data_IF_857150660191
#
_entry.id   IF_857150660191
#
_cell.length_a   1.000
_cell.length_b   1.000
_cell.length_c   1.000
_cell.angle_alpha   90.00
_cell.angle_beta   90.00
_cell.angle_gamma   90.00
#
_symmetry.space_group_name_H-M   'P 1'
#
loop_
_entity.id
_entity.type
_entity.pdbx_description
1 polymer ?
#
# COMPACT_ATOMS: atom_id res chain seq x y z
N UNK A 1 -11.56 -21.23 10.64
CA UNK A 1 -11.93 -19.83 10.18
C UNK A 1 -13.49 -20.01 9.55
N UNK A 2 -14.43 -19.44 9.88
CA UNK A 2 -15.87 -19.42 9.49
C UNK A 2 -16.51 -17.83 9.03
N UNK A 3 -17.36 -17.50 8.34
CA UNK A 3 -18.10 -16.14 8.45
C UNK A 3 -19.92 -16.50 8.98
N UNK A 4 -19.77 -15.98 9.91
CA UNK A 4 -21.16 -15.67 11.17
C UNK A 4 -21.63 -14.25 10.62
N UNK A 5 -23.11 -14.15 9.96
CA UNK A 5 -23.26 -13.17 10.20
C UNK A 5 -22.91 -11.71 9.54
N UNK A 6 -21.76 -12.54 8.27
CA UNK A 6 -21.35 -11.73 7.33
C UNK A 6 -19.71 -11.17 7.84
N UNK A 7 -19.49 -11.53 9.26
CA UNK A 7 -18.20 -11.16 9.91
C UNK A 7 -17.55 -12.54 9.83
N UNK A 8 -15.96 -11.76 9.59
CA UNK A 8 -14.96 -12.78 10.00
C UNK A 8 -14.81 -13.77 11.21
N UNK A 9 -14.42 -15.37 11.82
CA UNK A 9 -13.94 -15.37 13.15
C UNK A 9 -13.36 -16.36 12.60
N UNK A 10 -12.45 -16.40 13.59
CA UNK A 10 -11.36 -17.10 13.83
C UNK A 10 -11.49 -17.83 15.73
N UNK A 11 -11.52 -19.00 15.93
CA UNK A 11 -11.33 -19.95 17.28
C UNK A 11 -10.50 -20.85 17.01
N UNK A 12 -9.61 -20.78 18.44
CA UNK A 12 -8.73 -21.79 18.63
C UNK A 12 -8.86 -21.49 20.16
N UNK A 13 -9.02 -23.30 20.83
CA UNK A 13 -9.42 -23.19 22.48
C UNK A 13 -9.96 -22.00 23.19
N UNK A 14 -11.32 -21.67 22.80
CA UNK A 14 -11.45 -20.77 23.60
C UNK A 14 -10.72 -19.37 23.42
N UNK A 15 -9.70 -19.17 21.98
CA UNK A 15 -9.38 -17.92 22.42
C UNK A 15 -9.81 -17.23 21.14
N UNK A 16 -11.32 -16.83 20.82
CA UNK A 16 -12.11 -16.67 19.71
C UNK A 16 -11.34 -15.21 19.10
N UNK A 17 -11.43 -14.52 18.01
CA UNK A 17 -11.14 -13.28 17.75
C UNK A 17 -12.40 -13.26 16.70
N UNK A 18 -12.87 -12.26 16.49
CA UNK A 18 -14.28 -12.03 15.76
C UNK A 18 -13.46 -11.16 14.77
N UNK A 19 -13.52 -10.49 13.90
CA UNK A 19 -13.00 -9.20 12.62
C UNK A 19 -14.70 -8.46 12.72
N UNK A 20 -14.70 -7.60 12.22
CA UNK A 20 -15.92 -5.97 12.57
C UNK A 20 -16.58 -5.77 11.19
N UNK A 21 -15.35 -6.01 9.77
CA UNK A 21 -16.27 -5.99 8.67
C UNK A 21 -17.01 -6.49 8.05
N UNK A 22 -18.22 -6.50 7.59
CA UNK A 22 -19.19 -7.46 7.12
C UNK A 22 -18.35 -7.83 5.55
N UNK A 23 -18.75 -8.49 5.05
CA UNK A 23 -18.05 -8.89 3.50
C UNK A 23 -19.50 -8.99 3.18
N UNK A 24 -19.63 -8.53 2.24
CA UNK A 24 -20.54 -8.47 0.97
C UNK A 24 -20.76 -9.63 0.03
N UNK A 25 -21.77 -9.80 0.14
CA UNK A 25 -22.55 -10.83 -0.18
C UNK A 25 -21.91 -11.26 -2.25
N UNK A 26 -21.73 -12.27 -2.81
CA UNK A 26 -21.43 -12.52 -4.39
C UNK A 26 -20.18 -11.34 -4.44
N UNK A 27 -19.00 -10.76 -3.67
CA UNK A 27 -17.94 -10.36 -3.81
C UNK A 27 -17.09 -11.05 -3.38
N UNK A 28 -15.54 -10.94 -4.19
CA UNK A 28 -14.23 -11.18 -3.30
C UNK A 28 -13.59 -10.77 -2.97
N UNK A 29 -13.52 -11.30 -1.49
CA UNK A 29 -12.73 -10.84 -0.46
C UNK A 29 -11.29 -11.10 -0.40
N UNK A 30 -10.51 -10.66 0.06
CA UNK A 30 -9.40 -11.20 0.64
C UNK A 30 -8.84 -11.25 1.64
N UNK A 31 -9.11 -12.50 2.86
CA UNK A 31 -8.57 -12.45 4.24
C UNK A 31 -7.75 -12.84 4.75
N UNK A 32 -6.81 -12.49 5.75
CA UNK A 32 -5.98 -12.93 6.10
C UNK A 32 -6.00 -13.03 8.13
N UNK A 33 -5.25 -14.66 8.36
CA UNK A 33 -5.27 -14.18 10.01
C UNK A 33 -3.88 -14.06 10.15
N UNK A 34 -3.39 -13.79 11.11
CA UNK A 34 -2.29 -13.96 11.70
C UNK A 34 -2.16 -13.99 13.26
N UNK A 35 -0.83 -14.94 13.50
CA UNK A 35 -0.94 -15.21 14.86
C UNK A 35 0.60 -14.68 14.94
N UNK A 36 1.15 -13.71 15.73
CA UNK A 36 2.35 -13.86 16.46
C UNK A 36 3.02 -14.46 17.65
N UNK A 37 3.54 -15.54 17.88
CA UNK A 37 3.90 -16.26 19.40
C UNK A 37 4.96 -15.27 20.07
N UNK A 38 5.37 -14.10 19.41
CA UNK A 38 6.50 -13.78 20.58
C UNK A 38 5.65 -12.27 21.08
N UNK A 39 5.03 -12.23 20.60
CA UNK A 39 4.22 -10.96 21.39
C UNK A 39 2.27 -11.61 22.25
N UNK A 40 2.11 -12.72 21.41
CA UNK A 40 0.97 -13.42 21.55
C UNK A 40 -0.06 -12.79 21.11
N UNK A 41 0.00 -12.17 19.98
CA UNK A 41 -1.01 -11.62 18.71
C UNK A 41 -1.77 -12.18 18.18
N UNK A 42 -2.81 -12.26 18.21
CA UNK A 42 -3.88 -12.32 16.94
C UNK A 42 -4.38 -11.22 16.25
N UNK A 43 -4.70 -11.53 14.68
CA UNK A 43 -5.17 -10.02 14.08
C UNK A 43 -6.08 -10.88 12.91
N UNK A 44 -6.99 -10.72 12.31
CA UNK A 44 -7.46 -10.16 10.99
C UNK A 44 -7.50 -8.96 9.97
N UNK A 45 -7.09 -9.69 9.07
CA UNK A 45 -7.72 -8.61 7.91
C UNK A 45 -8.94 -8.92 6.64
N UNK A 46 -9.17 -7.99 6.22
CA UNK A 46 -10.03 -8.11 5.18
C UNK A 46 -9.64 -6.93 4.54
N UNK A 47 -9.91 -7.53 3.11
CA UNK A 47 -9.09 -6.16 1.81
C UNK A 47 -8.51 -5.45 2.05
N UNK A 48 -7.51 -5.68 2.68
CA UNK A 48 -6.62 -5.05 3.32
C UNK A 48 -6.63 -4.46 4.33
N UNK A 49 -7.53 -4.15 5.38
CA UNK A 49 -7.96 -3.60 6.41
C UNK A 49 -8.06 -4.07 7.99
N UNK A 50 -6.89 -3.65 8.39
CA UNK A 50 -6.79 -4.79 9.97
C UNK A 50 -8.58 -4.99 10.89
N UNK A 51 -8.29 -5.86 10.42
CA UNK A 51 -10.15 -5.95 11.21
C UNK A 51 -10.38 -6.37 12.54
N UNK A 52 -9.59 -7.35 12.81
CA UNK A 52 -9.62 -7.58 14.45
C UNK A 52 -8.63 -7.67 14.78
N UNK A 53 -7.85 -7.38 16.20
CA UNK A 53 -6.73 -7.55 16.68
C UNK A 53 -7.15 -7.98 18.46
N UNK A 54 -6.14 -8.80 18.39
CA UNK A 54 -5.99 -9.22 20.22
C UNK A 54 -4.40 -9.68 20.61
N UNK A 55 -4.83 -9.61 21.96
CA UNK A 55 -3.69 -10.82 22.99
C UNK A 55 -4.32 -11.63 23.16
N UNK A 56 -3.82 -12.76 22.22
CA UNK A 56 -4.08 -14.15 23.00
C UNK A 56 -4.01 -14.54 23.76
N UNK A 57 -4.69 -15.25 24.63
CA UNK A 57 -4.75 -15.94 26.13
C UNK A 57 -3.59 -17.30 26.53
N UNK A 58 -3.82 -17.66 24.93
CA UNK A 58 -2.86 -19.08 25.16
C UNK A 58 -1.94 -19.33 23.50
N UNK A 59 -1.30 -19.95 24.08
CA UNK A 59 -0.48 -20.46 22.36
C UNK A 59 -1.32 -20.85 21.69
N UNK A 60 -0.99 -20.33 20.14
CA UNK A 60 -1.66 -20.87 18.99
C UNK A 60 -1.10 -22.73 18.95
N UNK A 61 -2.15 -23.66 19.00
CA UNK A 61 -1.50 -24.96 19.22
C UNK A 61 -1.01 -25.50 18.07
N UNK A 62 -0.04 -26.24 18.03
CA UNK A 62 1.05 -27.20 17.05
C UNK A 62 -0.23 -27.51 16.67
N UNK A 63 -0.92 -28.10 15.00
CA UNK A 63 -1.59 -29.06 14.70
C UNK A 63 -0.82 -30.09 13.87
N UNK A 64 -0.72 -31.46 13.68
CA UNK A 64 -0.31 -32.00 13.05
C UNK A 64 -1.36 -32.98 12.17
N UNK A 65 -2.26 -32.13 12.21
CA UNK A 65 -3.67 -33.16 11.83
C UNK A 65 -4.34 -32.11 10.42
N UNK A 66 -5.08 -32.82 9.66
CA UNK A 66 -6.29 -32.35 8.91
C UNK A 66 -6.84 -31.16 8.76
N UNK A 67 -6.40 -30.61 7.83
CA UNK A 67 -7.30 -29.31 7.75
C UNK A 67 -8.14 -29.22 7.05
N UNK A 68 -9.31 -29.35 6.85
CA UNK A 68 -10.77 -29.15 6.81
C UNK A 68 -11.04 -28.06 6.21
N UNK A 69 -11.33 -27.64 4.64
CA UNK A 69 -12.20 -26.62 3.94
C UNK A 69 -13.72 -26.98 3.82
N UNK A 70 -14.24 -25.43 3.86
CA UNK A 70 -15.87 -25.62 2.88
C UNK A 70 -16.32 -26.13 4.41
N UNK A 71 -16.50 -27.43 4.83
CA UNK A 71 -17.63 -27.66 5.96
C UNK A 71 -16.68 -28.63 7.03
N UNK A 72 -16.99 -28.93 8.23
CA UNK A 72 -17.13 -29.75 9.11
C UNK A 72 -17.17 -30.73 9.77
N UNK A 73 -16.87 -31.72 9.47
CA UNK A 73 -17.71 -32.96 9.66
C UNK A 73 -18.15 -33.34 10.97
N UNK A 74 -17.86 -32.90 11.89
CA UNK A 74 -17.77 -32.89 13.04
C UNK A 74 -19.09 -32.41 14.36
N UNK A 75 -19.69 -31.11 13.34
CA UNK A 75 -20.88 -30.26 14.09
C UNK A 75 -22.21 -31.11 13.10
N UNK A 76 -23.01 -31.72 13.74
CA UNK A 76 -24.50 -31.99 13.32
C UNK A 76 -25.25 -30.49 13.00
N UNK A 77 -25.00 -29.37 12.95
CA UNK A 77 -25.93 -28.56 13.19
C UNK A 77 -25.08 -27.25 11.99
N UNK A 78 -24.13 -26.86 11.55
CA UNK A 78 -23.95 -26.51 10.62
C UNK A 78 -23.95 -26.42 9.17
N UNK A 79 -24.96 -26.00 8.70
CA UNK A 79 -25.53 -25.55 7.19
C UNK A 79 -24.34 -25.11 6.25
N UNK A 80 -23.20 -25.97 5.42
CA UNK A 80 -22.19 -25.31 5.07
C UNK A 80 -22.98 -24.43 4.36
N UNK A 81 -22.31 -22.95 4.27
CA UNK A 81 -21.99 -22.08 3.56
C UNK A 81 -21.80 -22.04 2.11
N UNK A 82 -22.46 -22.06 1.20
CA UNK A 82 -22.28 -21.98 -0.27
C UNK A 82 -21.31 -20.94 -0.13
N UNK A 83 -19.86 -20.78 -1.20
CA UNK A 83 -19.61 -20.08 -1.49
C UNK A 83 -18.20 -19.94 -2.29
N UNK A 84 -17.00 -18.80 -3.16
CA UNK A 84 -16.38 -19.72 -3.69
C UNK A 84 -14.91 -19.32 -2.60
N UNK A 85 -13.55 -20.26 -2.76
CA UNK A 85 -12.48 -20.09 -1.89
C UNK A 85 -11.41 -20.45 -3.68
N UNK A 86 -10.60 -19.21 -3.78
CA UNK A 86 -9.66 -19.87 -5.28
C UNK A 86 -8.92 -19.84 -4.04
N UNK A 87 -7.82 -18.94 -3.83
CA UNK A 87 -6.39 -19.07 -2.92
C UNK A 87 -6.47 -19.02 -1.68
N UNK A 88 -5.62 -20.26 -1.20
CA UNK A 88 -5.55 -20.72 0.22
C UNK A 88 -4.29 -20.99 0.29
N UNK A 89 -3.33 -20.11 1.54
CA UNK A 89 -2.14 -20.06 1.42
C UNK A 89 -1.70 -20.18 3.32
N UNK A 90 -0.77 -20.89 3.61
CA UNK A 90 -0.32 -21.27 4.85
C UNK A 90 1.14 -20.78 5.03
N UNK A 91 1.32 -20.00 6.06
CA UNK A 91 2.87 -19.16 5.95
C UNK A 91 3.11 -19.58 7.32
N UNK A 92 4.59 -19.98 8.09
CA UNK A 92 5.35 -20.07 8.93
C UNK A 92 5.58 -18.68 9.78
N UNK A 93 5.23 -17.67 8.87
CA UNK A 93 5.86 -16.45 9.73
C UNK A 93 4.79 -15.54 9.53
N UNK A 94 4.76 -14.61 10.53
CA UNK A 94 4.15 -13.46 10.02
C UNK A 94 4.21 -12.40 9.05
N UNK A 95 3.25 -12.12 8.92
CA UNK A 95 4.00 -11.04 7.03
C UNK A 95 3.40 -9.74 7.85
N UNK A 96 4.18 -8.83 7.58
CA UNK A 96 4.09 -7.27 7.81
C UNK A 96 2.48 -6.88 7.16
N UNK A 97 2.23 -5.53 7.42
CA UNK A 97 0.79 -5.17 7.02
C UNK A 97 0.75 -4.88 5.25
N UNK A 98 2.12 -4.29 4.80
CA UNK A 98 2.64 -3.97 3.35
C UNK A 98 2.50 -5.12 2.85
N UNK A 99 3.24 -6.52 3.32
CA UNK A 99 2.99 -7.98 2.38
C UNK A 99 1.63 -7.92 2.42
N UNK A 100 0.80 -8.37 3.37
CA UNK A 100 -0.46 -8.91 3.46
C UNK A 100 -1.32 -7.73 1.99
N UNK A 101 -1.13 -6.44 2.29
CA UNK A 101 -1.61 -5.74 1.85
C UNK A 101 -1.22 -5.83 0.07
N UNK A 102 -0.05 -6.22 -0.44
CA UNK A 102 0.25 -6.33 -1.45
C UNK A 102 -0.08 -7.55 -2.29
N UNK A 103 0.24 -8.23 -1.30
CA UNK A 103 -0.80 -9.46 -1.80
C UNK A 103 -2.48 -9.56 -2.05
N UNK A 104 -3.00 -8.58 -1.18
CA UNK A 104 -4.29 -8.59 -1.53
C UNK A 104 -4.92 -7.71 -3.22
N UNK A 105 -3.46 -6.78 -3.26
CA UNK A 105 -3.63 -5.99 -4.30
C UNK A 105 -2.76 -5.74 -5.35
N UNK A 106 -1.95 -6.31 -5.54
CA UNK A 106 -1.06 -6.84 -6.97
C UNK A 106 -1.98 -7.50 -7.72
N UNK A 107 -2.02 -7.45 -8.83
CA UNK A 107 -2.87 -7.99 -9.72
C UNK A 107 -2.04 -8.34 -10.46
N UNK A 108 -1.12 -7.99 -11.15
CA UNK A 108 0.00 -8.49 -11.64
C UNK A 108 1.83 -8.10 -11.54
N UNK A 109 2.34 -9.32 -11.91
CA UNK A 109 3.72 -8.41 -11.58
C UNK A 109 4.72 -9.52 -12.78
N UNK A 110 5.07 -8.46 -13.86
CA UNK A 110 6.31 -9.19 -15.02
C UNK A 110 7.06 -8.37 -14.41
N UNK A 111 8.38 -9.28 -13.90
CA UNK A 111 9.77 -9.21 -13.97
C UNK A 111 10.74 -8.91 -15.60
N UNK A 112 9.58 -9.51 -16.36
CA UNK A 112 10.65 -9.91 -17.76
C UNK A 112 11.76 -10.65 -17.64
N UNK A 113 11.97 -11.13 -16.84
CA UNK A 113 12.77 -12.51 -16.10
C UNK A 113 13.31 -13.39 -17.06
N UNK A 114 13.40 -13.44 -18.37
CA UNK A 114 13.23 -14.40 -19.41
C UNK A 114 11.81 -15.13 -19.67
N UNK A 115 10.61 -14.37 -18.93
CA UNK A 115 9.73 -14.92 -19.33
C UNK A 115 8.92 -13.77 -19.29
N UNK A 116 6.97 -14.32 -20.16
CA UNK A 116 6.48 -13.37 -20.01
C UNK A 116 5.14 -13.16 -18.90
N UNK A 117 5.41 -14.71 -18.07
CA UNK A 117 4.89 -14.92 -17.19
C UNK A 117 4.35 -13.67 -15.99
N UNK A 118 2.90 -14.36 -15.39
CA UNK A 118 3.12 -13.39 -14.15
C UNK A 118 3.65 -14.03 -13.08
N UNK A 119 4.30 -13.37 -12.37
CA UNK A 119 4.83 -14.25 -10.86
C UNK A 119 3.70 -13.44 -9.76
N UNK A 120 2.84 -12.72 -10.07
CA UNK A 120 2.01 -12.14 -9.00
C UNK A 120 1.22 -12.80 -8.59
N UNK A 121 -0.01 -12.59 -7.39
CA UNK A 121 -0.47 -13.63 -6.45
C UNK A 121 -1.76 -14.60 -7.68
N UNK A 122 -2.11 -13.70 -8.70
CA UNK A 122 -3.18 -14.08 -9.69
C UNK A 122 -2.45 -14.83 -10.99
N UNK A 123 -1.68 -14.89 -11.41
CA UNK A 123 -0.90 -15.65 -12.07
C UNK A 123 -1.55 -15.61 -13.49
N UNK A 124 -1.90 -14.28 -14.52
CA UNK A 124 -2.62 -13.72 -15.36
C UNK A 124 -2.00 -14.95 -16.45
N UNK A 125 -3.38 -16.13 -16.70
CA UNK A 125 -2.46 -17.29 -17.85
C UNK A 125 -2.48 -16.53 -19.32
N UNK A 126 -3.01 -15.25 -19.55
CA UNK A 126 -3.20 -14.87 -20.65
C UNK A 126 -2.34 -13.50 -21.55
N UNK A 127 -1.59 -14.20 -21.52
CA UNK A 127 -0.12 -13.32 -21.98
C UNK A 127 0.08 -13.34 -23.59
N UNK A 128 0.52 -12.63 -24.09
CA UNK A 128 0.67 -12.96 -25.91
C UNK A 128 1.81 -11.77 -25.92
N UNK A 129 2.33 -12.39 -27.02
CA UNK A 129 3.71 -11.09 -27.21
C UNK A 129 3.95 -11.10 -28.80
N UNK A 130 4.75 -10.12 -29.69
CA UNK A 130 5.23 -9.97 -30.79
C UNK A 130 6.45 -9.15 -30.86
N UNK A 131 7.72 -10.30 -31.52
CA UNK A 131 8.62 -9.28 -32.21
C UNK A 131 9.31 -8.57 -30.78
N UNK A 132 9.28 -9.30 -29.53
CA UNK A 132 9.95 -8.73 -28.69
C UNK A 132 10.93 -10.13 -28.08
N UNK A 133 11.90 -9.51 -27.29
CA UNK A 133 13.19 -10.31 -26.71
C UNK A 133 13.27 -9.96 -25.43
N UNK A 134 14.28 -10.76 -24.57
CA UNK A 134 14.64 -10.50 -23.66
C UNK A 134 16.10 -9.54 -23.18
N UNK A 135 16.72 -8.79 -22.91
CA UNK A 135 18.17 -8.32 -22.48
C UNK A 135 18.64 -8.76 -21.64
N UNK A 136 19.88 -9.13 -21.16
CA UNK A 136 20.49 -9.73 -19.88
C UNK A 136 20.65 -8.35 -19.20
N UNK A 137 20.74 -7.29 -19.70
CA UNK A 137 20.91 -5.95 -18.97
C UNK A 137 19.89 -5.23 -18.30
N UNK A 138 19.11 -5.64 -17.80
CA UNK A 138 17.48 -5.78 -16.83
C UNK A 138 18.12 -4.40 -15.85
N UNK A 139 17.22 -3.89 -15.31
CA UNK A 139 17.21 -2.73 -14.07
C UNK A 139 17.26 -4.08 -12.68
N UNK A 140 16.71 -5.25 -12.99
CA UNK A 140 17.12 -6.19 -11.56
C UNK A 140 16.92 -7.33 -12.78
N UNK A 141 18.08 -8.55 -12.89
CA UNK A 141 17.92 -9.77 -13.95
C UNK A 141 18.05 -9.18 -15.41
N UNK A 142 16.81 -9.07 -15.70
CA UNK A 142 17.00 -9.55 -17.51
C UNK A 142 15.56 -8.94 -17.46
N UNK A 143 15.52 -7.99 -18.72
CA UNK A 143 14.37 -7.07 -19.07
C UNK A 143 13.98 -7.28 -20.82
N UNK A 144 12.57 -6.83 -20.77
CA UNK A 144 11.39 -6.65 -22.28
C UNK A 144 12.21 -5.74 -22.68
N UNK A 145 13.10 -6.47 -24.12
CA UNK A 145 13.33 -5.53 -25.03
C UNK A 145 12.49 -5.07 -26.40
N UNK A 146 12.26 -3.99 -26.18
CA UNK A 146 11.08 -3.29 -28.01
C UNK A 146 12.13 -2.19 -28.76
N UNK A 147 12.32 -3.20 -29.57
CA UNK A 147 13.53 -2.23 -30.52
C UNK A 147 13.55 -2.87 -31.98
N UNK A 148 12.64 -3.49 -32.17
CA UNK A 148 12.33 -4.14 -33.55
C UNK A 148 11.86 -2.73 -34.56
N UNK A 149 12.04 -2.81 -35.83
CA UNK A 149 11.56 -1.42 -36.95
C UNK A 149 9.97 -2.62 -37.03
N UNK A 150 9.67 -3.92 -36.95
CA UNK A 150 8.63 -3.90 -36.97
C UNK A 150 7.60 -4.17 -35.90
N UNK A 151 6.30 -4.21 -36.13
CA UNK A 151 5.55 -4.29 -34.61
C UNK A 151 5.81 -5.45 -33.37
N UNK A 152 6.24 -5.00 -32.59
CA UNK A 152 6.50 -5.50 -31.69
C UNK A 152 6.05 -4.90 -29.90
N UNK A 153 5.61 -6.35 -29.43
CA UNK A 153 4.63 -5.83 -28.34
C UNK A 153 4.49 -7.04 -27.05
N UNK A 154 4.35 -6.62 -25.78
CA UNK A 154 3.72 -7.68 -25.20
C UNK A 154 2.30 -7.36 -24.36
N UNK A 155 1.83 -8.52 -24.48
CA UNK A 155 0.01 -8.03 -23.74
C UNK A 155 -0.55 -9.28 -22.97
N UNK A 156 -1.23 -8.45 -21.80
CA UNK A 156 -1.48 -9.31 -20.86
C UNK A 156 -3.12 -8.73 -20.96
N UNK A 157 -4.27 -10.25 -20.32
CA UNK A 157 -5.51 -9.63 -20.72
C UNK A 157 -5.94 -10.56 -19.49
N UNK A 158 -7.55 -9.80 -19.04
CA UNK A 158 -8.39 -10.46 -17.61
C UNK A 158 -8.28 -9.65 -16.55
N UNK A 159 -7.67 -8.45 -16.63
CA UNK A 159 -7.99 -7.48 -15.99
C UNK A 159 -9.32 -6.77 -15.41
N UNK A 160 -9.76 -7.46 -14.14
CA UNK A 160 -11.12 -6.88 -13.57
C UNK A 160 -11.36 -5.82 -13.43
N UNK A 161 -10.45 -5.67 -12.18
CA UNK A 161 -10.13 -4.37 -11.47
C UNK A 161 -10.21 -2.92 -12.19
N UNK A 162 -9.44 -3.09 -13.55
CA UNK A 162 -9.16 -2.12 -14.42
C UNK A 162 -10.39 -1.86 -15.44
N UNK A 163 -11.13 -2.97 -15.38
CA UNK A 163 -12.38 -3.11 -15.84
C UNK A 163 -13.70 -2.52 -15.02
N UNK A 164 -13.35 -2.02 -13.71
CA UNK A 164 -14.26 -1.33 -12.81
C UNK A 164 -14.40 0.25 -13.00
N UNK A 165 -15.48 0.60 -13.18
CA UNK A 165 -15.35 2.62 -12.95
C UNK A 165 -15.35 2.97 -12.03
N UNK A 166 -14.59 4.02 -11.44
CA UNK A 166 -14.02 4.47 -10.72
C UNK A 166 -13.28 3.89 -9.49
N UNK A 167 -12.43 2.37 -9.97
CA UNK A 167 -11.99 1.58 -9.15
C UNK A 167 -10.59 2.17 -9.05
N UNK A 168 -10.01 2.37 -7.84
CA UNK A 168 -8.52 3.07 -7.69
C UNK A 168 -7.11 2.41 -8.40
N UNK A 169 -6.60 2.57 -9.15
CA UNK A 169 -5.49 1.55 -9.60
C UNK A 169 -3.93 2.19 -9.65
N UNK A 170 -2.70 1.45 -9.88
CA UNK A 170 -1.66 2.05 -9.94
C UNK A 170 -0.71 0.97 -11.17
N UNK A 171 -0.47 1.56 -11.96
CA UNK A 171 0.82 1.20 -12.77
C UNK A 171 2.23 1.35 -12.38
N UNK A 172 3.28 0.47 -12.20
CA UNK A 172 4.18 0.61 -11.58
C UNK A 172 5.54 0.17 -12.61
N UNK A 173 6.72 0.32 -13.11
CA UNK A 173 7.44 -0.09 -14.59
C UNK A 173 8.74 1.20 -14.35
N UNK A 174 10.10 0.16 -14.68
CA UNK A 174 11.18 0.48 -15.29
C UNK A 174 11.39 0.95 -16.35
N UNK A 175 11.98 1.77 -17.27
CA UNK A 175 12.14 2.15 -18.26
C UNK A 175 13.45 2.53 -18.75
N UNK A 176 13.69 2.20 -20.16
CA UNK A 176 15.32 2.68 -20.43
C UNK A 176 14.89 3.25 -22.14
N UNK A 177 14.61 4.18 -22.24
CA UNK A 177 14.38 4.61 -23.46
C UNK A 177 15.43 5.08 -24.14
N UNK A 178 15.53 4.21 -25.70
CA UNK A 178 16.63 4.99 -27.14
C UNK A 178 15.63 6.26 -27.60
N UNK A 179 14.54 6.38 -27.72
CA UNK A 179 13.86 7.80 -27.64
C UNK A 179 12.80 7.88 -27.36
N UNK A 180 12.45 9.41 -26.87
CA UNK A 180 11.55 9.83 -26.14
C UNK A 180 10.42 10.32 -27.18
N UNK A 181 9.48 8.89 -27.13
CA UNK A 181 8.69 8.83 -28.46
C UNK A 181 7.93 7.37 -28.42
N UNK A 182 6.73 7.89 -28.47
CA UNK A 182 5.84 6.10 -28.36
C UNK A 182 5.24 6.11 -27.42
N UNK A 183 4.41 4.63 -27.25
CA UNK A 183 3.58 4.16 -26.12
C UNK A 183 4.32 3.32 -25.78
N UNK A 184 3.93 3.50 -24.29
CA UNK A 184 4.96 2.35 -23.20
C UNK A 184 3.87 1.71 -22.76
N UNK A 185 2.80 2.06 -22.54
CA UNK A 185 1.56 1.27 -22.24
C UNK A 185 0.26 1.71 -22.52
N UNK A 186 -0.70 0.59 -23.48
CA UNK A 186 -1.55 0.70 -23.60
C UNK A 186 -3.01 0.75 -22.52
N UNK A 187 -3.82 0.52 -22.17
CA UNK A 187 -5.33 -0.02 -21.81
C UNK A 187 -6.16 -0.24 -22.59
N UNK A 188 -7.03 -0.86 -22.83
CA UNK A 188 -7.73 -1.45 -23.85
C UNK A 188 -9.12 -2.26 -23.43
N UNK A 189 -10.43 -2.20 -23.90
CA UNK A 189 -11.07 -3.12 -23.40
C UNK A 189 -11.55 -4.21 -24.65
N UNK A 190 -12.44 -5.41 -24.60
CA UNK A 190 -13.02 -6.00 -25.35
C UNK A 190 -14.06 -5.58 -26.64
N UNK A 191 -14.25 -4.26 -25.70
CA UNK A 191 -15.18 -3.88 -26.69
C UNK A 191 -14.45 -2.48 -27.17
N UNK A 192 -13.46 -2.40 -27.57
CA UNK A 192 -12.68 -1.64 -28.86
C UNK A 192 -12.66 -0.16 -27.93
N UNK A 193 -12.80 -0.15 -26.95
CA UNK A 193 -12.07 1.42 -25.80
C UNK A 193 -10.76 1.24 -25.83
N UNK A 194 -9.92 2.20 -26.21
CA UNK A 194 -8.82 1.97 -25.71
C UNK A 194 -8.05 3.49 -25.70
N UNK A 195 -7.22 3.47 -25.14
CA UNK A 195 -6.13 4.44 -24.23
C UNK A 195 -4.67 4.08 -24.47
N UNK A 196 -3.54 4.86 -25.12
CA UNK A 196 -2.53 5.02 -24.81
C UNK A 196 -2.18 5.44 -23.23
N UNK A 197 -1.70 5.08 -22.38
CA UNK A 197 -2.10 5.63 -20.52
C UNK A 197 -0.90 6.20 -20.17
N UNK A 198 0.59 5.09 -20.77
CA UNK A 198 1.97 5.70 -20.25
C UNK A 198 2.29 6.05 -21.73
N UNK A 199 3.35 7.28 -22.02
CA UNK A 199 4.06 7.26 -22.90
C UNK A 199 4.85 8.66 -23.34
N UNK A 200 5.38 8.97 -24.45
CA UNK A 200 5.77 10.41 -24.52
C UNK A 200 4.79 11.28 -25.49
N UNK A 201 4.48 12.14 -24.94
CA UNK A 201 4.23 13.22 -26.14
C UNK A 201 4.93 13.27 -27.20
N UNK A 202 4.07 14.41 -28.04
CA UNK A 202 4.50 14.69 -29.40
C UNK A 202 6.13 15.41 -29.10
N UNK A 203 6.37 16.53 -28.01
CA UNK A 203 7.40 17.25 -27.42
C UNK A 203 8.83 16.25 -26.46
N UNK A 204 8.49 14.95 -26.65
CA UNK A 204 9.00 14.58 -26.03
C UNK A 204 9.31 14.01 -24.15
N UNK A 205 8.02 14.59 -23.70
CA UNK A 205 7.65 14.72 -22.87
C UNK A 205 6.99 13.19 -22.06
N UNK A 206 7.63 12.60 -20.86
CA UNK A 206 6.87 11.38 -20.53
C UNK A 206 5.25 11.87 -19.77
N UNK A 207 4.32 11.21 -20.47
CA UNK A 207 2.99 11.90 -20.44
C UNK A 207 2.18 10.25 -19.67
N UNK A 208 1.01 10.90 -18.70
CA UNK A 208 -0.08 9.61 -18.36
C UNK A 208 -1.31 10.16 -18.77
N UNK A 209 -2.15 9.31 -19.14
CA UNK A 209 -3.30 9.89 -19.63
C UNK A 209 -4.51 8.71 -19.32
N UNK A 210 -5.69 9.17 -19.12
CA UNK A 210 -6.77 8.49 -19.26
C UNK A 210 -7.88 8.80 -20.29
N UNK A 211 -8.85 7.77 -20.70
CA UNK A 211 -10.22 8.65 -21.27
C UNK A 211 -11.72 8.52 -20.38
N UNK A 212 -12.62 9.09 -20.83
CA UNK A 212 -14.26 8.46 -20.77
C UNK A 212 -14.44 9.13 -21.81
N UNK A 213 -15.91 9.33 -21.50
CA UNK A 213 -16.87 9.66 -22.67
C UNK A 213 -16.63 10.75 -23.37
N UNK A 214 -16.55 11.82 -22.39
CA UNK A 214 -16.47 13.24 -22.91
C UNK A 214 -14.76 13.07 -23.65
N UNK A 215 -13.70 12.85 -23.02
CA UNK A 215 -12.18 13.44 -23.47
C UNK A 215 -11.35 12.29 -22.93
N UNK A 216 -9.86 12.87 -23.75
CA UNK A 216 -8.63 12.24 -22.95
C UNK A 216 -8.22 13.24 -21.67
N UNK A 217 -7.98 12.83 -20.48
CA UNK A 217 -7.42 13.43 -19.63
C UNK A 217 -5.83 13.04 -19.57
N UNK A 218 -5.41 13.92 -19.22
CA UNK A 218 -3.86 13.93 -19.30
C UNK A 218 -2.95 14.88 -18.22
N UNK A 219 -1.79 13.98 -18.25
CA UNK A 219 -0.33 14.89 -17.03
C UNK A 219 1.09 14.53 -17.57
N UNK A 220 1.67 15.48 -17.71
CA UNK A 220 3.07 15.18 -18.33
C UNK A 220 4.22 15.77 -17.25
N UNK A 221 5.35 15.10 -17.15
CA UNK A 221 6.66 15.19 -16.66
C UNK A 221 6.73 16.79 -16.80
N UNK A 222 7.09 17.56 -15.68
CA UNK A 222 7.14 19.06 -15.72
C UNK A 222 8.59 19.62 -16.12
N UNK A 223 9.75 18.34 -15.42
CA UNK A 223 10.97 18.63 -15.13
C UNK A 223 11.94 18.40 -16.51
N UNK A 224 10.93 18.30 -17.53
CA UNK A 224 11.38 18.59 -19.34
C UNK A 224 11.03 17.07 -19.82
N UNK A 225 12.28 16.37 -20.01
CA UNK A 225 12.40 14.83 -20.85
C UNK A 225 12.99 13.93 -19.73
N UNK A 226 12.99 12.68 -19.65
CA UNK A 226 13.63 12.16 -19.01
C UNK A 226 15.03 11.76 -20.22
N UNK A 227 15.90 11.31 -19.30
CA UNK A 227 17.04 11.02 -19.74
C UNK A 227 17.00 9.96 -20.51
N UNK A 228 17.66 9.78 -21.99
CA UNK A 228 17.81 8.48 -22.71
C UNK A 228 19.07 7.52 -22.22
N UNK A 229 18.48 6.39 -22.49
CA UNK A 229 19.68 5.15 -22.12
C UNK A 229 20.01 5.21 -20.68
N UNK A 230 19.17 5.43 -19.40
CA UNK A 230 19.21 5.35 -18.46
C UNK A 230 17.93 4.91 -17.57
N UNK A 231 17.95 3.95 -16.65
CA UNK A 231 16.68 3.58 -16.32
C UNK A 231 15.74 4.28 -15.19
N UNK A 232 14.90 4.78 -15.49
CA UNK A 232 14.00 5.52 -15.07
C UNK A 232 12.68 5.01 -14.01
N UNK A 233 12.18 5.02 -13.16
CA UNK A 233 11.33 4.22 -11.92
C UNK A 233 9.99 5.24 -12.29
N UNK A 234 8.84 4.54 -12.96
CA UNK A 234 8.03 5.54 -13.84
C UNK A 234 6.47 4.72 -12.78
N UNK A 235 6.11 5.75 -12.06
CA UNK A 235 4.42 5.45 -11.34
C UNK A 235 3.12 6.23 -12.07
N UNK A 236 2.04 5.70 -12.49
CA UNK A 236 0.67 6.43 -12.58
C UNK A 236 0.27 5.67 -11.89
N UNK A 237 -0.39 6.64 -10.95
CA UNK A 237 -1.82 6.17 -9.86
C UNK A 237 -2.98 6.65 -10.17
N UNK A 238 -3.78 6.38 -10.27
CA UNK A 238 -5.37 7.01 -10.21
C UNK A 238 -6.42 6.77 -8.95
N UNK A 239 -7.03 7.36 -8.44
CA UNK A 239 -8.18 7.23 -7.17
C UNK A 239 -9.28 8.93 -8.00
N UNK A 240 -10.32 8.55 -7.36
CA UNK A 240 -11.46 9.65 -7.07
C UNK A 240 -10.99 10.55 -6.90
N UNK A 241 -9.98 10.59 -5.63
CA UNK A 241 -9.70 11.41 -4.81
C UNK A 241 -8.52 12.52 -5.43
N UNK A 242 -7.98 11.51 -5.72
CA UNK A 242 -6.51 12.50 -6.55
C UNK A 242 -6.45 12.82 -8.57
N UNK A 243 -7.03 12.12 -8.49
CA UNK A 243 -7.41 11.98 -9.98
C UNK A 243 -6.53 11.15 -10.45
N UNK A 244 -5.30 11.56 -11.19
CA UNK A 244 -4.64 10.80 -11.94
C UNK A 244 -3.03 11.80 -11.84
N UNK A 245 -2.01 10.44 -11.51
CA UNK A 245 -0.61 11.20 -10.54
C UNK A 245 0.86 10.60 -11.47
N UNK A 246 1.56 11.00 -11.59
CA UNK A 246 2.72 10.94 -12.18
C UNK A 246 3.73 11.16 -11.22
N UNK A 247 4.25 9.83 -11.31
CA UNK A 247 5.76 10.33 -10.16
C UNK A 247 7.30 9.40 -10.82
N UNK A 248 8.04 9.86 -11.11
CA UNK A 248 9.58 9.69 -11.65
C UNK A 248 10.19 9.54 -10.74
N UNK A 249 10.65 8.09 -10.58
CA UNK A 249 11.80 8.15 -9.74
C UNK A 249 11.40 8.04 -8.49
N UNK A 250 10.13 7.56 -7.82
CA UNK A 250 10.31 8.13 -6.63
C UNK A 250 9.44 9.34 -6.14
N UNK A 251 9.21 10.44 -7.44
CA UNK A 251 9.05 11.45 -6.43
C UNK A 251 7.44 11.81 -7.32
N UNK A 252 7.23 12.51 -6.71
CA UNK A 252 5.95 13.22 -7.49
C UNK A 252 6.00 14.28 -8.40
N UNK A 253 5.60 14.46 -9.55
CA UNK A 253 5.89 15.18 -10.62
C UNK A 253 4.95 16.11 -11.03
N UNK A 254 3.61 15.45 -11.58
CA UNK A 254 2.53 15.82 -11.90
C UNK A 254 1.19 15.31 -11.96
N UNK A 255 0.22 16.00 -11.67
CA UNK A 255 -1.25 15.30 -11.93
C UNK A 255 -1.97 15.79 -12.60
N UNK A 256 -3.56 15.48 -12.77
CA UNK A 256 -4.48 16.45 -13.29
C UNK A 256 -5.53 15.88 -12.54
N UNK A 257 -6.20 16.89 -11.63
CA UNK A 257 -7.13 16.64 -10.41
C UNK A 257 -8.36 17.08 -10.42
N UNK A 258 -8.64 17.55 -12.26
CA UNK A 258 -10.09 17.86 -12.34
C UNK A 258 -10.62 16.48 -13.50
N UNK A 259 -10.10 15.66 -13.03
CA UNK A 259 -10.15 14.18 -13.98
C UNK A 259 -10.85 13.22 -12.55
N UNK A 260 -11.83 13.06 -11.94
CA UNK A 260 -12.64 12.56 -10.95
C UNK A 260 -13.26 11.00 -11.29
N UNK A 261 -13.92 10.93 -12.37
CA UNK A 261 -14.14 10.02 -12.79
C UNK A 261 -13.66 9.27 -13.77
N UNK A 262 -13.57 7.74 -13.50
CA UNK A 262 -12.98 6.63 -14.69
C UNK A 262 -14.18 5.55 -15.28
N UNK A 263 -14.40 5.78 -16.30
CA UNK A 263 -15.22 5.07 -17.34
C UNK A 263 -14.48 3.86 -17.50
N UNK A 264 -14.79 2.50 -17.38
CA UNK A 264 -14.55 1.79 -17.55
C UNK A 264 -16.00 0.85 -18.22
N UNK A 265 -15.55 -0.59 -19.22
CA UNK A 265 -16.61 -0.82 -20.10
C UNK A 265 -17.30 -1.94 -19.11
N UNK A 266 -16.79 -2.17 -17.72
CA UNK A 266 -17.07 -3.44 -16.94
C UNK A 266 -17.28 -4.90 -18.14
N UNK A 267 -16.38 -4.88 -18.78
CA UNK A 267 -15.70 -5.93 -19.83
C UNK A 267 -14.30 -6.40 -19.11
N UNK A 268 -13.95 -7.28 -18.91
CA UNK A 268 -12.26 -7.48 -18.82
C UNK A 268 -10.98 -6.56 -19.68
N UNK A 269 -10.70 -5.56 -18.88
CA UNK A 269 -9.40 -4.93 -19.58
C UNK A 269 -7.96 -5.72 -20.16
N UNK A 270 -7.36 -5.50 -21.03
CA UNK A 270 -6.36 -6.14 -21.89
C UNK A 270 -5.18 -4.42 -21.63
N UNK A 271 -3.83 -5.02 -21.07
CA UNK A 271 -2.57 -3.91 -21.39
C UNK A 271 -1.93 -4.77 -22.32
N UNK A 272 -1.25 -3.58 -23.11
CA UNK A 272 -0.52 -3.79 -24.08
C UNK A 272 0.44 -2.93 -23.71
N UNK A 273 1.68 -2.97 -23.90
CA UNK A 273 2.99 -2.73 -23.60
C UNK A 273 3.89 -2.17 -24.69
N UNK A 274 4.38 -1.36 -25.45
CA UNK A 274 5.56 -1.01 -25.89
C UNK A 274 4.69 -0.89 -27.35
N UNK A 275 3.39 -0.71 -27.73
CA UNK A 275 3.01 -0.11 -29.25
C UNK A 275 1.64 0.40 -28.57
N UNK A 276 0.90 1.20 -29.45
CA UNK A 276 -0.33 1.35 -29.60
C UNK A 276 -1.49 0.86 -30.64
N UNK A 277 -2.25 -0.26 -30.29
CA UNK A 277 -2.76 -1.05 -31.49
C UNK A 277 -4.07 0.01 -31.64
N UNK A 278 -4.39 0.17 -33.32
CA UNK A 278 -5.26 0.81 -33.56
C UNK A 278 -5.19 2.50 -33.39
N UNK A 279 -4.20 2.92 -33.91
CA UNK A 279 -3.80 4.68 -33.79
C UNK A 279 -4.65 5.34 -33.93
N UNK A 280 -5.43 5.33 -35.12
CA UNK A 280 -6.60 5.79 -35.32
C UNK A 280 -7.81 6.38 -34.96
N UNK A 281 -8.24 4.94 -33.70
CA UNK A 281 -9.11 5.16 -33.31
C UNK A 281 -9.09 4.90 -32.05
N UNK A 282 -7.82 5.36 -31.60
CA UNK A 282 -7.87 4.55 -29.93
C UNK A 282 -7.64 6.25 -29.27
N UNK A 283 -8.57 6.43 -28.15
CA UNK A 283 -9.66 7.75 -27.74
C UNK A 283 -9.99 8.36 -28.68
N UNK A 284 -10.04 8.08 -29.76
CA UNK A 284 -11.17 8.76 -30.73
C UNK A 284 -10.22 9.62 -31.23
N UNK A 285 -8.85 9.65 -31.26
CA UNK A 285 -7.97 9.90 -32.33
C UNK A 285 -7.28 11.46 -31.30
N UNK A 286 -7.90 11.70 -30.15
CA UNK A 286 -7.56 12.94 -29.58
C UNK A 286 -6.46 12.53 -28.47
N UNK A 287 -5.57 11.15 -28.72
CA UNK A 287 -4.89 11.27 -27.40
C UNK A 287 -3.52 12.25 -27.42
N UNK A 288 -3.20 12.45 -26.44
CA UNK A 288 -2.10 13.25 -26.25
C UNK A 288 -0.43 12.96 -26.47
N UNK A 289 -0.23 11.09 -26.41
CA UNK A 289 0.66 10.30 -26.58
C UNK A 289 0.52 10.50 -28.17
N UNK A 290 2.19 10.25 -28.21
CA UNK A 290 2.53 9.90 -29.86
C UNK A 290 1.92 8.42 -29.74
N UNK A 291 0.77 7.92 -30.43
CA UNK A 291 0.51 6.29 -30.45
C UNK A 291 1.49 5.89 -31.57
N UNK A 292 2.34 5.08 -31.42
CA UNK A 292 3.33 4.68 -31.71
C UNK A 292 4.61 3.57 -31.15
N UNK A 293 5.34 3.26 -31.72
CA UNK A 293 5.77 1.75 -31.19
C UNK A 293 7.06 2.78 -30.13
N UNK A 294 6.99 2.11 -28.61
CA UNK A 294 8.13 2.84 -28.16
C UNK A 294 9.39 1.80 -28.25
N UNK A 295 10.63 2.33 -28.20
CA UNK A 295 12.07 1.85 -27.73
C UNK A 295 12.69 2.11 -27.47
N UNK A 296 12.89 1.06 -26.68
CA UNK A 296 13.85 0.87 -25.42
C UNK A 296 13.23 -0.59 -24.70
N UNK A 297 14.04 -0.53 -23.31
CA UNK A 297 13.68 -2.10 -22.05
C UNK A 297 13.00 -1.23 -21.40
N UNK A 298 12.12 -2.09 -20.93
CA UNK A 298 10.88 -2.55 -19.62
C UNK A 298 11.08 -3.47 -19.00
N UNK A 299 10.73 -3.79 -17.33
CA UNK A 299 11.41 -4.25 -16.31
C UNK A 299 10.50 -3.71 -15.22
N UNK A 300 10.29 -5.10 -14.38
CA UNK A 300 9.76 -5.30 -12.94
C UNK A 300 7.83 -4.38 -13.28
N UNK A 301 7.31 -4.57 -14.42
CA UNK A 301 5.93 -4.18 -14.35
C UNK A 301 4.71 -4.73 -13.83
N UNK A 302 4.56 -3.58 -12.78
CA UNK A 302 3.33 -4.42 -11.45
C UNK A 302 2.21 -3.16 -11.46
N UNK A 303 1.07 -4.18 -11.58
CA UNK A 303 -0.19 -3.44 -11.77
C UNK A 303 -0.87 -3.68 -10.26
N UNK A 304 -1.16 -2.80 -9.86
CA UNK A 304 -2.24 -2.80 -8.47
C UNK A 304 -3.61 -2.47 -8.60
N UNK A 305 -4.34 -2.85 -7.72
CA UNK A 305 -5.92 -2.59 -7.22
C UNK A 305 -5.86 -1.50 -6.85
N UNK A 306 -4.96 -0.28 -6.39
CA UNK A 306 -5.26 0.56 -5.66
C UNK A 306 -4.32 1.58 -6.19
N UNK A 307 -4.85 2.95 -5.83
CA UNK A 307 -3.46 4.21 -5.27
C UNK A 307 -2.36 3.55 -4.77
N UNK A 308 -1.00 3.72 -5.03
CA UNK A 308 -0.54 3.47 -4.05
C UNK A 308 0.34 4.86 -3.56
N UNK A 309 0.90 4.68 -2.24
CA UNK A 309 1.17 5.42 -1.36
C UNK A 309 2.29 5.80 -1.84
N UNK A 310 3.05 7.44 -1.47
CA UNK A 310 4.01 8.38 -1.68
C UNK A 310 5.15 7.28 -1.42
N UNK A 311 5.15 6.88 0.37
CA UNK A 311 6.15 6.19 0.84
C UNK A 311 6.51 4.75 -0.26
N UNK A 312 5.10 3.59 -0.53
CA UNK A 312 5.29 2.48 -1.29
C UNK A 312 5.86 3.27 -2.74
N UNK A 313 5.68 3.99 -3.37
CA UNK A 313 6.25 4.69 -4.54
C UNK A 313 8.14 4.89 -4.34
N UNK A 314 8.38 5.38 -3.50
CA UNK A 314 9.75 5.44 -3.17
C UNK A 314 10.49 4.28 -2.57
N UNK A 315 9.57 3.60 -2.41
CA UNK A 315 10.71 1.72 -2.04
C UNK A 315 10.38 1.20 -3.04
N UNK A 316 9.56 1.13 -4.14
CA UNK A 316 9.56 0.52 -5.19
C UNK A 316 10.53 1.46 -6.11
N UNK A 317 11.08 2.53 -6.75
CA UNK A 317 12.33 3.37 -6.47
C UNK A 317 13.36 2.98 -6.03
N UNK A 318 13.67 1.94 -4.76
CA UNK A 318 14.30 2.06 -4.03
C UNK A 318 15.00 3.47 -3.79
N UNK A 319 14.31 4.56 -3.45
CA UNK A 319 14.79 6.02 -3.13
C UNK A 319 14.24 5.75 -1.97
N UNK A 320 15.49 5.99 -0.73
CA UNK A 320 15.40 6.67 0.90
C UNK A 320 14.41 7.80 0.71
N UNK A 321 13.35 8.38 1.53
CA UNK A 321 12.78 9.06 1.09
C UNK A 321 13.67 10.23 2.55
N UNK A 322 13.74 11.63 2.47
CA UNK A 322 13.98 12.36 3.29
C UNK A 322 12.95 12.98 3.28
N UNK A 323 12.56 12.01 4.78
CA UNK A 323 10.99 12.02 5.06
C UNK A 323 10.64 13.74 5.80
N UNK A 324 10.00 14.33 5.27
CA UNK A 324 9.46 15.44 5.56
C UNK A 324 7.65 15.49 5.36
N UNK A 325 7.43 14.95 7.28
CA UNK A 325 6.30 15.09 8.04
C UNK A 325 5.30 13.88 7.79
N UNK A 326 4.68 12.88 8.43
CA UNK A 326 4.86 12.63 9.52
C UNK A 326 5.51 11.44 10.27
N UNK A 327 6.62 11.78 11.00
CA UNK A 327 7.68 10.31 11.34
C UNK A 327 7.51 10.88 12.85
N UNK A 328 6.85 9.37 13.38
CA UNK A 328 7.05 9.56 14.56
C UNK A 328 8.47 10.02 14.99
N UNK A 329 8.96 10.46 16.07
CA UNK A 329 9.71 10.96 17.17
C UNK A 329 9.66 9.80 17.99
N UNK A 330 10.89 8.84 18.09
CA UNK A 330 11.15 7.89 19.12
C UNK A 330 12.27 8.18 20.00
N UNK A 331 11.53 8.63 20.94
CA UNK A 331 12.48 9.23 22.70
C UNK A 331 12.26 7.55 23.03
N UNK A 332 13.69 6.91 23.06
CA UNK A 332 14.05 5.23 23.62
C UNK A 332 13.81 5.69 24.95
N UNK A 333 13.92 6.76 25.91
CA UNK A 333 14.27 7.38 26.96
C UNK A 333 15.03 6.25 28.12
N UNK A 334 15.89 5.60 27.21
CA UNK A 334 17.20 4.89 28.43
C UNK A 334 18.08 5.97 28.58
N UNK A 335 17.17 5.82 29.85
CA UNK A 335 18.08 6.66 30.79
C UNK A 335 19.01 8.41 30.32
N UNK A 336 18.44 8.88 29.04
CA UNK A 336 18.94 10.39 28.51
C UNK A 336 17.93 10.66 27.79
N UNK A 337 18.33 12.21 27.47
CA UNK A 337 17.65 12.86 26.53
C UNK A 337 18.20 12.95 25.37
N UNK A 338 19.03 11.62 24.86
CA UNK A 338 19.47 11.52 23.81
C UNK A 338 18.79 10.97 22.66
N UNK A 339 18.67 11.59 21.41
CA UNK A 339 18.49 11.15 20.17
C UNK A 339 19.55 10.49 19.56
N UNK A 340 19.65 9.47 19.11
CA UNK A 340 20.42 8.00 18.57
C UNK A 340 20.48 8.47 17.07
N UNK A 341 19.69 9.54 16.58
CA UNK A 341 19.30 9.31 14.73
C UNK A 341 19.75 10.21 14.07
N UNK A 342 19.28 11.49 14.74
CA UNK A 342 19.24 13.06 14.35
C UNK A 342 19.89 13.82 14.94
N UNK A 343 20.71 13.51 16.52
CA UNK A 343 21.18 14.30 16.70
C UNK A 343 20.80 15.58 17.39
N UNK A 344 19.32 15.73 17.98
CA UNK A 344 18.60 16.76 18.03
C UNK A 344 17.99 16.37 19.51
N UNK A 345 19.47 16.54 20.35
CA UNK A 345 19.03 15.92 21.83
C UNK A 345 17.90 16.91 22.65
N UNK A 346 17.56 16.33 23.51
CA UNK A 346 16.76 17.07 24.45
C UNK A 346 17.15 17.26 25.44
N UNK A 347 17.09 18.90 25.83
CA UNK A 347 17.86 19.25 27.07
C UNK A 347 16.91 18.67 28.70
N UNK A 348 17.42 18.00 29.78
CA UNK A 348 16.65 17.58 30.69
C UNK A 348 16.50 19.05 31.33
N UNK A 349 15.23 19.28 32.38
CA UNK A 349 14.94 20.26 32.84
C UNK A 349 14.48 19.58 33.96
N UNK A 350 14.92 19.76 35.27
CA UNK A 350 14.47 19.39 36.12
C UNK A 350 13.82 17.84 36.64
N UNK A 351 14.31 16.54 36.89
CA UNK A 351 14.07 15.12 37.11
C UNK A 351 14.48 14.07 35.99
N UNK A 352 14.87 13.29 37.16
CA UNK A 352 16.01 11.79 36.70
C UNK A 352 14.95 10.74 35.33
N UNK A 353 15.28 10.58 34.50
CA UNK A 353 14.51 9.52 33.53
C UNK A 353 14.84 7.93 33.99
N UNK A 354 13.99 7.19 34.01
CA UNK A 354 14.03 5.95 34.53
C UNK A 354 13.04 4.79 33.63
N UNK A 355 14.07 3.89 33.33
CA UNK A 355 13.27 2.42 32.49
C UNK A 355 12.36 1.74 33.65
N UNK A 356 11.74 1.11 32.93
CA UNK A 356 10.68 -0.29 33.21
C UNK A 356 11.61 -0.98 33.96
N UNK A 357 13.23 -1.42 33.77
CA UNK A 357 13.10 -2.29 34.80
C UNK A 357 13.48 -1.96 36.36
N UNK A 358 13.91 -0.32 36.22
CA UNK A 358 13.64 -0.23 37.62
C UNK A 358 12.81 -0.08 38.32
N UNK A 359 11.64 0.54 37.58
CA UNK A 359 10.04 0.38 38.14
C UNK A 359 9.14 -0.87 38.46
N UNK A 360 10.21 -1.86 38.14
CA UNK A 360 9.53 -2.88 38.54
C UNK A 360 10.21 -4.21 39.53
N UNK A 361 11.89 -3.28 39.95
CA UNK A 361 12.68 -4.05 41.15
C UNK A 361 12.44 -2.90 42.19
N UNK A 362 11.61 -1.49 42.34
CA UNK A 362 11.62 -1.48 43.53
C UNK A 362 9.59 -1.92 44.30
N UNK A 363 9.11 -2.37 43.14
CA UNK A 363 7.61 -2.58 43.26
C UNK A 363 7.67 -3.79 44.50
N UNK A 364 8.75 -4.99 43.78
CA UNK A 364 8.90 -5.97 44.68
C UNK A 364 8.53 -5.84 46.86
N UNK A 365 9.10 -4.53 46.92
CA UNK A 365 9.19 -4.25 48.37
C UNK A 365 8.13 -2.66 49.08
N UNK A 366 6.97 -3.08 48.67
CA UNK A 366 5.65 -2.41 49.31
C UNK A 366 4.58 -3.03 49.19
N UNK A 367 4.47 -4.68 50.91
CA UNK A 367 3.15 -4.68 50.79
C UNK A 367 2.28 -3.39 50.92
N UNK A 368 1.04 -3.68 50.66
CA UNK A 368 -0.09 -3.20 51.25
C UNK A 368 -0.48 -1.42 50.86
N UNK A 369 -1.12 -1.31 49.57
CA UNK A 369 -1.52 -0.58 49.00
C UNK A 369 -2.76 -1.00 47.76
N UNK A 370 -3.80 -1.06 48.26
CA UNK A 370 -4.42 -1.23 46.86
C UNK A 370 -4.97 0.10 46.35
N UNK A 371 -5.14 0.33 45.05
CA UNK A 371 -6.21 0.42 44.31
C UNK A 371 -5.77 1.40 42.80
N UNK A 372 -6.23 0.92 41.47
CA UNK A 372 -6.58 1.58 40.20
C UNK A 372 -5.45 2.23 39.55
N UNK A 373 -5.60 1.36 38.15
CA UNK A 373 -5.16 1.89 37.04
C UNK A 373 -5.63 3.18 36.49
N UNK A 374 -5.23 4.37 36.26
CA UNK A 374 -5.74 5.12 35.12
C UNK A 374 -5.03 5.32 34.25
N UNK A 375 -5.76 5.21 32.66
CA UNK A 375 -5.68 5.23 31.81
C UNK A 375 -5.09 7.04 31.22
N UNK A 376 -4.05 7.78 30.64
CA UNK A 376 -4.51 8.80 30.30
C UNK A 376 -4.85 8.48 28.60
N UNK A 377 -5.59 8.92 27.92
CA UNK A 377 -5.88 9.35 26.62
C UNK A 377 -5.90 10.32 26.47
N UNK A 378 -5.26 10.99 25.79
CA UNK A 378 -5.21 12.30 25.16
C UNK A 378 -5.46 13.09 23.54
N UNK A 379 -6.72 12.84 23.29
CA UNK A 379 -6.99 14.01 22.27
C UNK A 379 -6.83 15.31 21.99
N UNK A 380 -6.34 16.05 21.29
CA UNK A 380 -6.24 17.67 20.54
C UNK A 380 -6.70 17.65 19.24
N UNK A 381 -7.65 18.57 19.14
CA UNK A 381 -8.24 19.23 18.23
C UNK A 381 -7.51 20.41 18.01
N UNK A 382 -6.93 20.74 16.54
CA UNK A 382 -6.33 22.08 16.30
C UNK A 382 -7.47 23.00 15.75
N UNK A 383 -8.08 23.94 16.47
CA UNK A 383 -8.47 24.68 15.32
C UNK A 383 -7.26 26.38 15.32
N UNK A 384 -7.04 26.48 13.82
CA UNK A 384 -6.21 27.45 13.47
C UNK A 384 -6.34 28.86 13.88
N UNK A 385 -5.29 29.78 14.59
CA UNK A 385 -5.66 30.92 14.60
C UNK A 385 -4.68 31.52 15.86
N UNK A 386 -3.20 31.93 15.54
CA UNK A 386 -2.80 32.95 16.32
C UNK A 386 -2.35 32.05 17.63
N UNK A 387 -0.81 32.57 17.83
CA UNK A 387 -0.06 32.07 18.60
C UNK A 387 0.07 32.48 19.88
N UNK A 388 1.12 31.42 20.95
CA UNK A 388 1.15 32.27 21.94
C UNK A 388 0.42 31.52 23.26
N UNK A 389 1.07 30.02 23.45
CA UNK A 389 0.56 29.46 24.93
C UNK A 389 1.76 29.45 25.63
N UNK A 390 2.12 30.06 26.77
CA UNK A 390 3.40 29.37 27.86
C UNK A 390 1.97 28.95 29.25
N UNK A 391 2.23 27.77 29.28
CA UNK A 391 1.20 27.19 30.39
C UNK A 391 1.96 26.87 31.13
N UNK A 392 2.50 27.35 32.41
CA UNK A 392 3.05 26.87 33.41
C UNK A 392 1.62 26.04 34.31
N UNK A 393 1.34 24.67 35.02
CA UNK A 393 0.87 24.23 35.92
C UNK A 393 1.40 23.98 37.36
N UNK A 394 0.92 24.78 38.05
CA UNK A 394 1.00 24.73 39.90
C UNK A 394 1.02 23.73 40.18
N UNK A 395 1.78 22.64 41.00
CA UNK A 395 1.06 21.70 41.88
C UNK A 395 1.02 21.98 43.69
N UNK A 396 0.04 21.92 44.18
CA UNK A 396 0.11 21.87 45.53
C UNK A 396 -0.46 21.21 46.17
N UNK A 397 0.46 20.32 46.83
CA UNK A 397 0.23 19.27 48.07
C UNK A 397 1.08 19.45 49.10
N UNK A 398 0.35 19.90 50.45
CA UNK A 398 1.29 20.07 51.56
C UNK A 398 0.46 19.44 52.88
N UNK A 399 1.48 18.35 53.08
CA UNK A 399 1.39 17.62 54.52
C UNK A 399 1.45 18.32 55.95
N UNK A 400 0.68 17.65 56.77
CA UNK A 400 0.30 18.48 57.98
C UNK A 400 1.49 19.27 58.41
N UNK A 401 1.07 20.12 59.55
CA UNK A 401 1.79 21.21 60.25
C UNK A 401 3.03 20.97 61.28
N UNK A 402 3.74 21.18 61.76
CA UNK A 402 3.75 22.01 63.63
C UNK A 402 3.42 23.46 63.79
N UNK A 403 2.98 23.21 65.37
CA UNK A 403 2.32 24.79 64.94
C UNK A 403 3.99 25.96 65.88
N UNK A 404 4.10 26.94 64.93
CA UNK A 404 4.20 28.50 65.87
C UNK A 404 3.49 29.71 65.56
N UNK A 405 3.31 30.44 66.25
CA UNK A 405 2.84 31.76 66.32
C UNK A 405 3.74 33.10 65.90
N UNK A 406 2.93 33.97 64.92
CA UNK A 406 2.96 35.44 65.40
C UNK A 406 2.61 36.10 63.52
N UNK A 407 1.99 36.60 63.98
CA UNK A 407 1.38 38.11 63.77
C UNK A 407 1.69 39.19 63.31
N UNK A 408 1.58 40.19 62.41
CA UNK A 408 1.85 41.24 61.77
C UNK A 408 1.31 41.92 60.34
N UNK A 409 0.54 41.77 59.98
CA UNK A 409 -0.24 43.51 60.62
C UNK A 409 0.68 44.28 59.46
N UNK A 410 0.25 45.29 58.02
CA UNK A 410 -0.27 46.17 57.82
C UNK A 410 -0.49 45.54 56.05
#
# INVERSE_FOLDING_TARGET
MIVVGGLLRVSFRGNDLSGKILLDANQWHHVTYSYDPLILQQRIYVNRISDGIQTAIVAFPQITDVITVGTAPVIPFTVPKNGFIDKLTFESRVKSFEEILDEATLVAYYPFDNSYDDVGPNRMINSTFLSTTFDSNGRFGQCLLINSTNLSYFQATGFHYLAQSDYPFSFSLWIYPFVNSGTILQVSSETRSCVPTIGFDSSGRLTIQTSDSIGVYSSSFTSGMISLNQWTHIVMTYSKTNGIQLFVSGLFSSEYIKYRTYLATGSRHTILVGTCLSPDTCSHGKTRIVPSQFRGKIDELKIFSRELSFTEIAQLAQVTIPYEYGSSILWQFDNNALDSISNLHGVTVNYWIYNLRQLLQRHRNIEGVTTRMMLIQMFVIFLSGILAAICIIYLLAISNMPKTRHKVII
#
